data_IF_367649791751
#
_entry.id   IF_367649791751
#
_cell.length_a   1.000
_cell.length_b   1.000
_cell.length_c   1.000
_cell.angle_alpha   90.00
_cell.angle_beta   90.00
_cell.angle_gamma   90.00
#
_symmetry.space_group_name_H-M   'P 1'
#
loop_
_entity.id
_entity.type
_entity.pdbx_description
1 polymer ?
#
# COMPACT_ATOMS: atom_id res chain seq x y z
N UNK A 1 -15.08 -4.06 -13.52
CA UNK A 1 -14.25 -3.93 -12.08
C UNK A 1 -12.98 -3.85 -12.14
N UNK A 2 -12.18 -4.53 -12.88
CA UNK A 2 -10.25 -4.45 -12.44
C UNK A 2 -9.87 -2.67 -13.76
N UNK A 3 -10.90 -2.78 -14.65
CA UNK A 3 -10.55 -2.10 -15.92
C UNK A 3 -10.99 -0.65 -14.83
N UNK A 4 -11.95 -0.57 -13.99
CA UNK A 4 -12.65 0.91 -13.26
C UNK A 4 -11.74 1.37 -12.52
N UNK A 5 -11.11 0.47 -11.82
CA UNK A 5 -10.39 0.52 -10.77
C UNK A 5 -8.84 1.61 -11.52
N UNK A 6 -8.46 0.80 -12.61
CA UNK A 6 -7.33 0.89 -13.29
C UNK A 6 -7.37 2.71 -13.51
N UNK A 7 -8.47 2.92 -14.38
CA UNK A 7 -9.22 4.34 -14.67
C UNK A 7 -9.29 5.13 -13.85
N UNK A 8 -9.59 4.71 -12.67
CA UNK A 8 -9.68 5.48 -11.03
C UNK A 8 -8.25 5.84 -11.01
N UNK A 9 -7.65 4.95 -10.77
CA UNK A 9 -6.14 5.48 -10.50
C UNK A 9 -5.04 6.43 -11.74
N UNK A 10 -5.27 5.81 -12.77
CA UNK A 10 -5.14 6.99 -13.84
C UNK A 10 -5.38 8.28 -13.78
N UNK A 11 -6.45 8.82 -13.84
CA UNK A 11 -7.74 9.80 -13.51
C UNK A 11 -6.83 10.38 -12.14
N UNK A 12 -6.71 10.08 -11.22
CA UNK A 12 -6.72 10.43 -10.03
C UNK A 12 -4.70 10.70 -9.73
N UNK A 13 -4.23 9.78 -10.25
CA UNK A 13 -2.75 10.22 -10.50
C UNK A 13 -2.42 11.74 -11.62
N UNK A 14 -3.26 12.12 -12.44
CA UNK A 14 -3.26 12.80 -13.78
C UNK A 14 -3.70 14.36 -12.90
N UNK A 15 -4.89 13.83 -12.25
CA UNK A 15 -4.97 15.22 -11.74
C UNK A 15 -4.56 15.99 -10.36
N UNK A 16 -3.59 15.21 -9.58
CA UNK A 16 -2.93 15.18 -8.89
C UNK A 16 -1.52 15.91 -8.80
N UNK A 17 -1.10 17.05 -8.43
CA UNK A 17 0.02 18.04 -7.78
C UNK A 17 1.25 16.85 -7.74
N UNK A 18 1.99 17.05 -8.64
CA UNK A 18 3.14 16.45 -8.31
C UNK A 18 4.04 16.44 -7.16
N UNK A 19 3.73 17.04 -6.44
CA UNK A 19 4.27 17.22 -4.65
C UNK A 19 3.39 16.59 -3.90
N UNK A 20 2.19 15.94 -4.12
CA UNK A 20 1.07 15.38 -3.29
C UNK A 20 1.76 13.99 -2.87
N UNK A 21 0.99 13.92 -1.70
CA UNK A 21 1.40 12.54 -0.48
C UNK A 21 0.82 11.67 -0.69
N UNK A 22 -0.83 12.16 -1.43
CA UNK A 22 -2.01 11.17 -0.47
C UNK A 22 -2.39 10.04 -1.66
N UNK A 23 -1.78 9.72 -2.51
CA UNK A 23 -1.88 8.59 -3.53
C UNK A 23 0.01 8.10 -4.23
N UNK A 24 0.79 7.24 -3.74
CA UNK A 24 1.48 7.02 -4.13
C UNK A 24 1.61 5.66 -5.02
N UNK A 25 2.64 5.43 -6.26
CA UNK A 25 3.00 4.01 -6.62
C UNK A 25 4.02 3.62 -6.03
N UNK A 26 4.34 2.68 -5.47
CA UNK A 26 5.42 2.38 -5.13
C UNK A 26 5.81 0.94 -5.84
N UNK A 27 7.50 0.42 -6.23
CA UNK A 27 7.81 -1.03 -6.53
C UNK A 27 8.21 -1.51 -5.71
N UNK A 28 8.47 -2.94 -6.24
CA UNK A 28 9.17 -3.62 -4.65
C UNK A 28 10.63 -3.51 -4.85
N UNK A 29 11.21 -2.50 -5.49
CA UNK A 29 12.30 -1.68 -4.83
C UNK A 29 12.35 -0.27 -4.28
N UNK A 30 11.28 -0.06 -3.68
CA UNK A 30 10.81 1.00 -2.66
C UNK A 30 10.96 2.07 -3.32
N UNK A 31 10.92 1.99 -4.80
CA UNK A 31 11.23 3.28 -5.93
C UNK A 31 9.10 4.02 -6.38
N UNK A 32 9.05 5.46 -5.80
CA UNK A 32 7.60 5.66 -6.42
C UNK A 32 7.78 6.14 -8.25
N UNK A 33 6.49 6.14 -8.01
CA UNK A 33 5.96 6.76 -9.96
C UNK A 33 5.21 7.41 -9.48
N UNK A 34 5.04 7.87 -10.39
CA UNK A 34 4.25 9.54 -11.08
C UNK A 34 2.39 8.83 -11.92
N UNK A 35 2.97 7.85 -12.63
CA UNK A 35 1.88 7.26 -13.65
C UNK A 35 2.13 5.50 -13.62
N UNK A 36 0.82 4.70 -14.02
CA UNK A 36 0.85 3.34 -14.29
C UNK A 36 1.42 3.06 -15.38
N UNK A 37 1.96 3.96 -16.55
CA UNK A 37 2.06 4.04 -18.07
C UNK A 37 2.74 2.92 -18.22
N UNK A 38 3.42 2.05 -17.18
CA UNK A 38 4.61 1.16 -17.72
C UNK A 38 3.86 -0.35 -17.10
N UNK A 39 2.98 -1.19 -17.57
CA UNK A 39 2.14 -1.47 -17.59
C UNK A 39 2.20 -3.55 -16.96
N UNK A 40 3.74 -3.75 -17.06
CA UNK A 40 4.09 -4.83 -17.10
C UNK A 40 5.71 -4.80 -16.26
N UNK A 41 5.93 -5.10 -15.23
CA UNK A 41 7.24 -5.76 -14.94
C UNK A 41 6.35 -6.86 -14.42
N UNK A 42 6.82 -8.13 -15.55
CA UNK A 42 6.69 -9.52 -15.00
C UNK A 42 7.74 -9.77 -14.14
N UNK A 43 7.36 -9.52 -13.17
CA UNK A 43 7.93 -9.96 -11.83
C UNK A 43 8.12 -11.78 -11.89
N UNK A 44 8.95 -12.30 -11.89
CA UNK A 44 9.07 -13.25 -11.58
C UNK A 44 9.86 -13.68 -10.77
N UNK A 45 8.98 -14.05 -9.41
CA UNK A 45 9.54 -14.69 -8.03
C UNK A 45 10.16 -16.12 -8.44
N UNK A 46 11.65 -15.71 -8.56
CA UNK A 46 12.82 -17.24 -8.48
C UNK A 46 12.54 -18.29 -7.84
N UNK A 47 13.32 -19.26 -7.72
CA UNK A 47 13.49 -20.35 -6.89
C UNK A 47 12.65 -20.19 -4.95
N UNK A 48 12.57 -18.73 -5.36
CA UNK A 48 11.74 -18.24 -3.84
C UNK A 48 10.44 -18.87 -3.38
N UNK A 49 10.34 -18.81 -2.50
CA UNK A 49 8.79 -19.03 -1.95
C UNK A 49 7.83 -18.48 -1.68
N UNK A 50 8.29 -16.65 -1.89
CA UNK A 50 8.06 -15.41 -1.91
C UNK A 50 6.57 -15.27 -3.49
N UNK A 51 5.81 -14.83 -2.40
CA UNK A 51 4.55 -14.75 -3.53
C UNK A 51 3.79 -13.24 -3.44
N UNK A 52 2.85 -13.02 -4.22
CA UNK A 52 2.55 -11.26 -3.43
C UNK A 52 2.05 -10.81 -2.27
N UNK A 53 1.49 -11.48 -1.60
CA UNK A 53 1.39 -11.42 -0.46
C UNK A 53 3.03 -10.53 0.37
N UNK A 54 3.89 -11.29 0.37
CA UNK A 54 5.09 -10.96 0.88
C UNK A 54 5.49 -10.03 0.02
N UNK A 55 4.99 -9.71 -1.11
CA UNK A 55 5.92 -8.25 -1.82
C UNK A 55 4.95 -6.89 -0.71
N UNK A 56 3.19 -7.42 -0.95
CA UNK A 56 2.48 -6.27 -0.41
C UNK A 56 3.13 -5.79 1.01
N UNK A 57 3.39 -6.99 1.64
CA UNK A 57 3.81 -6.94 3.10
C UNK A 57 4.90 -6.32 2.88
N UNK A 58 6.51 -6.72 2.28
CA UNK A 58 7.32 -6.02 2.33
C UNK A 58 7.14 -4.84 2.75
N UNK A 59 6.10 -4.26 1.54
CA UNK A 59 5.90 -2.50 1.19
C UNK A 59 5.24 -1.84 2.54
N UNK A 60 4.61 -2.69 3.23
CA UNK A 60 4.04 -2.03 4.44
C UNK A 60 5.35 -2.25 5.59
N UNK A 61 6.10 -2.39 5.82
CA UNK A 61 7.05 -3.65 6.87
C UNK A 61 8.10 -2.13 6.36
N UNK A 62 8.41 -1.36 5.09
CA UNK A 62 9.14 -0.48 4.89
C UNK A 62 8.42 0.98 5.52
N UNK A 63 7.49 1.35 4.65
CA UNK A 63 6.83 2.23 5.46
C UNK A 63 6.60 2.51 6.81
N UNK A 64 6.02 1.15 8.10
CA UNK A 64 6.75 1.32 9.34
C UNK A 64 7.83 1.58 9.35
N UNK A 65 8.84 1.40 9.03
CA UNK A 65 10.30 1.59 9.30
C UNK A 65 11.00 3.26 9.42
N UNK A 66 10.32 3.36 8.05
CA UNK A 66 10.26 4.98 7.65
C UNK A 66 9.52 5.84 8.53
N UNK A 67 8.38 5.38 8.81
CA UNK A 67 8.10 6.37 10.34
C UNK A 67 8.39 6.14 11.84
N UNK A 68 9.01 5.05 11.66
CA UNK A 68 9.51 5.15 12.94
C UNK A 68 11.40 6.27 12.98
N UNK A 69 11.24 6.26 11.92
CA UNK A 69 12.62 7.29 11.86
C UNK A 69 12.08 8.74 11.67
N UNK A 70 11.09 8.86 11.46
CA UNK A 70 10.58 10.40 11.42
C UNK A 70 9.76 10.51 12.76
N UNK A 71 9.53 9.84 13.32
CA UNK A 71 8.28 9.35 14.69
C UNK A 71 9.02 10.06 15.95
N UNK A 72 10.59 10.37 16.12
CA UNK A 72 11.31 10.79 17.24
C UNK A 72 10.79 12.36 16.97
N UNK A 73 10.04 13.00 16.76
CA UNK A 73 9.75 14.60 16.95
C UNK A 73 8.24 14.22 17.22
N UNK A 74 7.02 13.36 17.19
CA UNK A 74 5.81 13.36 17.53
C UNK A 74 5.04 12.42 18.78
N UNK A 75 4.25 13.18 19.23
CA UNK A 75 3.95 12.88 20.33
C UNK A 75 2.56 11.93 20.86
N UNK A 76 2.23 12.19 19.35
CA UNK A 76 0.81 11.13 18.75
C UNK A 76 1.16 9.77 18.62
N UNK A 77 0.31 8.73 19.48
CA UNK A 77 0.24 7.78 19.62
C UNK A 77 -1.27 7.37 18.10
N UNK A 78 -0.36 7.38 16.63
CA UNK A 78 -1.03 7.42 15.75
C UNK A 78 -0.11 6.15 15.49
N UNK A 79 -1.42 4.68 14.79
CA UNK A 79 -0.65 3.70 13.62
C UNK A 79 -0.02 3.98 12.48
N UNK A 80 0.87 4.05 12.21
CA UNK A 80 1.88 4.84 11.04
C UNK A 80 1.72 4.19 9.56
N UNK A 81 0.80 3.26 9.36
CA UNK A 81 0.37 1.92 8.34
C UNK A 81 -0.28 1.55 8.79
N UNK A 82 -1.77 0.81 7.83
CA UNK A 82 -2.65 -0.18 7.75
C UNK A 82 -2.57 -0.74 6.49
N UNK A 83 -2.57 -1.90 6.26
CA UNK A 83 -3.02 -2.91 5.25
C UNK A 83 -4.53 -2.91 5.36
N UNK A 84 -5.19 -2.30 3.63
CA UNK A 84 -6.46 -2.38 3.99
C UNK A 84 -6.86 -3.53 2.75
N UNK A 85 -7.32 -4.54 3.10
CA UNK A 85 -7.39 -5.41 2.34
C UNK A 85 -8.98 -6.61 2.94
N UNK A 86 -9.80 -7.31 2.09
CA UNK A 86 -10.74 -8.48 2.56
C UNK A 86 -10.13 -9.62 2.54
N UNK A 87 -8.69 -10.16 2.29
CA UNK A 87 -8.89 -11.29 2.09
C UNK A 87 -8.15 -11.97 3.69
N UNK A 88 -8.47 -12.94 3.71
CA UNK A 88 -8.82 -13.79 5.19
C UNK A 88 -6.71 -13.90 5.70
N UNK A 89 -6.40 -14.47 4.65
CA UNK A 89 -5.07 -15.22 4.77
C UNK A 89 -4.03 -14.03 4.56
N UNK A 90 -4.16 -13.20 3.76
CA UNK A 90 -3.30 -11.33 3.94
C UNK A 90 -3.24 -11.01 5.13
N UNK A 91 -4.31 -10.87 5.13
CA UNK A 91 -4.95 -10.28 6.70
C UNK A 91 -4.76 -10.74 8.20
N UNK A 92 -3.91 -12.35 7.99
CA UNK A 92 -3.02 -13.45 9.54
C UNK A 92 -1.75 -12.65 8.85
N UNK A 93 -1.52 -13.33 7.68
CA UNK A 93 0.21 -13.18 7.86
C UNK A 93 0.60 -11.34 7.70
N UNK A 94 -0.26 -10.58 8.01
CA UNK A 94 0.03 -9.34 7.91
C UNK A 94 0.26 -8.83 9.60
N UNK A 95 -1.04 -9.41 10.13
CA UNK A 95 -1.15 -9.59 11.89
C UNK A 95 -0.07 -10.11 12.44
N UNK A 96 0.18 -11.07 11.97
CA UNK A 96 1.68 -12.04 12.51
C UNK A 96 2.60 -11.24 11.99
N UNK A 97 3.18 -10.09 11.47
CA UNK A 97 4.39 -9.27 11.64
C UNK A 97 4.39 -7.81 11.84
N UNK A 98 2.88 -7.80 12.97
CA UNK A 98 2.89 -6.87 13.47
C UNK A 98 1.94 -5.33 12.25
N UNK A 99 2.02 -6.02 11.39
CA UNK A 99 1.31 -4.43 10.64
C UNK A 99 -0.37 -4.64 11.10
N UNK A 100 -1.01 -3.39 10.96
CA UNK A 100 -2.47 -3.25 11.37
C UNK A 100 -3.18 -3.49 10.01
N UNK A 101 -4.54 -4.09 10.48
CA UNK A 101 -5.18 -4.48 8.88
C UNK A 101 -6.57 -3.74 9.39
N UNK A 102 -6.35 -3.11 8.49
CA UNK A 102 -8.15 -2.39 8.56
C UNK A 102 -9.16 -3.14 7.30
N UNK A 103 -10.38 -3.63 7.32
CA UNK A 103 -10.74 -4.61 6.15
C UNK A 103 -11.85 -3.57 5.60
N UNK A 104 -11.97 -3.79 4.47
CA UNK A 104 -12.40 -3.08 3.26
C UNK A 104 -13.89 -2.52 3.95
N UNK A 105 -14.50 -3.02 4.35
CA UNK A 105 -16.18 -2.51 4.64
C UNK A 105 -15.91 -1.70 5.97
N UNK A 106 -14.83 -1.35 6.51
CA UNK A 106 -14.74 -0.22 7.68
C UNK A 106 -14.32 1.05 6.77
N UNK A 107 -13.76 0.78 5.45
CA UNK A 107 -13.55 1.89 4.92
C UNK A 107 -14.45 2.54 4.48
N UNK A 108 -15.35 1.36 3.58
CA UNK A 108 -16.81 1.93 3.13
C UNK A 108 -17.39 2.98 4.09
N UNK A 109 -17.59 1.82 5.25
CA UNK A 109 -18.31 3.24 6.41
C UNK A 109 -17.74 4.57 7.02
N UNK A 110 -16.52 4.97 6.16
CA UNK A 110 -15.68 6.06 6.85
C UNK A 110 -16.36 7.35 5.62
N UNK A 111 -16.46 6.61 4.79
CA UNK A 111 -16.85 7.30 3.08
C UNK A 111 -17.94 8.63 3.40
N UNK A 112 -18.27 9.55 3.80
CA UNK A 112 -19.09 10.57 3.80
C UNK A 112 -20.59 9.85 3.02
N UNK A 113 -21.62 9.80 3.13
CA UNK A 113 -22.95 9.75 1.96
C UNK A 113 -22.80 10.65 1.53
#
# INVERSE_FOLDING_TARGET
MAQQGIELLETTLAAKPKQSTSLRIQTSHNNFMNDISIRSEQFVFGESDKNLDDLILSTCLWWIAQQQNAQEKATEKAVPVCLVTGDRNLSVKARARDVEVVPVSAIIQLTPK
#
